data_IF_109606105092
#
_entry.id   IF_109606105092
#
_cell.length_a   1.000
_cell.length_b   1.000
_cell.length_c   1.000
_cell.angle_alpha   90.00
_cell.angle_beta   90.00
_cell.angle_gamma   90.00
#
_symmetry.space_group_name_H-M   'P 1'
#
loop_
_entity.id
_entity.type
_entity.pdbx_description
1 polymer ?
#
# COMPACT_ATOMS: atom_id res chain seq x y z
N UNK A 1 -76.58 -48.61 -4.70
CA UNK A 1 -75.34 -48.47 -4.72
C UNK A 1 -74.83 -46.98 -5.10
N UNK A 2 -74.36 -46.47 -4.93
CA UNK A 2 -74.10 -44.79 -4.82
C UNK A 2 -72.50 -44.81 -4.46
N UNK A 3 -71.57 -45.01 -4.95
CA UNK A 3 -70.10 -44.66 -4.31
C UNK A 3 -69.60 -43.26 -4.01
N UNK A 4 -68.82 -43.62 -2.80
CA UNK A 4 -68.13 -42.70 -1.91
C UNK A 4 -66.68 -41.96 -2.78
N UNK A 5 -66.72 -41.13 -3.49
CA UNK A 5 -65.74 -40.82 -3.92
C UNK A 5 -65.17 -39.20 -3.68
N UNK A 6 -65.43 -38.73 -2.95
CA UNK A 6 -65.19 -37.06 -2.75
C UNK A 6 -64.51 -37.50 -1.43
N UNK A 7 -63.64 -38.30 -0.98
CA UNK A 7 -63.41 -38.24 0.47
C UNK A 7 -61.48 -38.30 -0.04
N UNK A 8 -61.34 -38.76 -0.61
CA UNK A 8 -59.51 -39.04 -0.92
C UNK A 8 -59.21 -38.00 -1.21
N UNK A 9 -59.63 -36.64 -2.63
CA UNK A 9 -59.09 -35.96 -3.08
C UNK A 9 -58.79 -34.25 -2.04
N UNK A 10 -59.80 -35.06 -0.54
CA UNK A 10 -59.40 -33.60 0.28
C UNK A 10 -58.79 -33.94 1.20
N UNK A 11 -58.96 -35.62 1.70
CA UNK A 11 -57.42 -35.91 2.31
C UNK A 11 -55.93 -35.72 2.25
N UNK A 12 -55.77 -35.77 0.72
CA UNK A 12 -54.72 -35.64 -0.67
C UNK A 12 -54.14 -34.39 -0.13
N UNK A 13 -54.96 -33.18 0.04
CA UNK A 13 -55.08 -31.96 -0.58
C UNK A 13 -54.51 -31.10 1.28
N UNK A 14 -55.32 -31.50 1.96
CA UNK A 14 -54.78 -30.99 3.17
C UNK A 14 -53.29 -32.10 3.51
N UNK A 15 -53.17 -32.94 3.06
CA UNK A 15 -51.86 -33.60 3.86
C UNK A 15 -50.75 -32.98 3.05
N UNK A 16 -50.73 -32.51 1.66
CA UNK A 16 -49.96 -31.65 0.75
C UNK A 16 -49.59 -30.42 1.84
N UNK A 17 -51.06 -29.64 1.77
CA UNK A 17 -51.03 -28.21 2.64
C UNK A 17 -49.90 -28.51 4.09
N UNK A 18 -50.06 -29.60 5.08
CA UNK A 18 -49.75 -29.96 6.39
C UNK A 18 -47.93 -30.05 6.40
N UNK A 19 -47.72 -30.65 5.21
CA UNK A 19 -46.18 -31.44 4.69
C UNK A 19 -45.77 -30.03 4.19
N UNK A 20 -45.94 -29.19 3.50
CA UNK A 20 -45.73 -27.72 3.17
C UNK A 20 -45.51 -27.43 3.87
N UNK A 21 -46.69 -26.83 5.35
CA UNK A 21 -46.33 -25.85 6.25
C UNK A 21 -44.95 -26.53 7.22
N UNK A 22 -44.62 -27.70 7.45
CA UNK A 22 -43.87 -28.47 8.23
C UNK A 22 -42.30 -28.41 7.64
N UNK A 23 -42.61 -28.22 6.00
CA UNK A 23 -41.40 -28.55 5.32
C UNK A 23 -40.91 -26.97 5.51
N UNK A 24 -41.74 -25.85 5.24
CA UNK A 24 -40.88 -24.28 5.80
C UNK A 24 -40.77 -24.26 7.25
N UNK A 25 -41.22 -24.85 8.08
CA UNK A 25 -41.18 -24.85 9.60
C UNK A 25 -39.42 -25.25 10.14
N UNK A 26 -39.66 -26.47 9.34
CA UNK A 26 -37.62 -27.60 9.51
C UNK A 26 -37.41 -26.37 8.29
N UNK A 27 -37.19 -25.65 8.08
CA UNK A 27 -36.06 -24.59 6.56
C UNK A 27 -35.74 -23.53 7.77
N UNK A 28 -37.02 -22.76 8.31
CA UNK A 28 -36.58 -21.74 9.50
C UNK A 28 -36.18 -22.10 10.49
N UNK A 29 -36.08 -23.71 11.21
CA UNK A 29 -35.62 -23.87 12.42
C UNK A 29 -34.17 -23.86 12.21
N UNK A 30 -33.65 -24.58 10.74
CA UNK A 30 -32.57 -24.94 10.27
C UNK A 30 -31.50 -23.78 10.28
N UNK A 31 -32.08 -22.74 9.31
CA UNK A 31 -31.49 -21.18 9.03
C UNK A 31 -31.26 -20.63 11.00
N UNK A 32 -32.37 -20.98 11.43
CA UNK A 32 -31.75 -20.16 13.13
C UNK A 32 -30.70 -21.21 13.60
N UNK A 33 -30.58 -22.12 13.64
CA UNK A 33 -29.58 -23.04 13.97
C UNK A 33 -28.19 -22.84 13.35
N UNK A 34 -28.68 -22.19 11.68
CA UNK A 34 -27.10 -21.71 11.41
C UNK A 34 -26.58 -21.10 11.66
N UNK A 35 -27.82 -20.05 11.83
CA UNK A 35 -27.32 -18.39 12.29
C UNK A 35 -26.56 -18.22 13.73
N UNK A 36 -27.19 -19.25 14.65
CA UNK A 36 -26.89 -19.53 15.98
C UNK A 36 -25.54 -19.73 15.83
N UNK A 37 -25.24 -20.79 15.24
CA UNK A 37 -23.93 -21.85 15.34
C UNK A 37 -22.94 -20.67 14.85
N UNK A 38 -23.09 -20.39 13.39
CA UNK A 38 -22.28 -18.86 13.07
C UNK A 38 -21.53 -17.79 13.97
N UNK A 39 -22.66 -17.61 14.67
CA UNK A 39 -22.59 -16.59 15.73
C UNK A 39 -21.39 -16.95 16.95
N UNK A 40 -22.16 -18.34 17.56
CA UNK A 40 -20.95 -19.44 18.27
C UNK A 40 -19.07 -19.31 17.59
N UNK A 41 -19.24 -19.73 16.82
CA UNK A 41 -17.82 -20.42 16.33
C UNK A 41 -17.27 -18.47 16.08
N UNK A 42 -17.76 -17.65 15.56
CA UNK A 42 -17.48 -15.96 15.42
C UNK A 42 -17.06 -15.65 16.92
N UNK A 43 -17.87 -15.99 17.66
CA UNK A 43 -17.32 -15.91 19.25
C UNK A 43 -16.17 -16.39 19.63
N UNK A 44 -16.10 -17.55 19.06
CA UNK A 44 -15.04 -18.63 19.31
C UNK A 44 -13.91 -18.03 19.10
N UNK A 45 -13.80 -17.91 18.17
CA UNK A 45 -12.88 -17.30 16.90
C UNK A 45 -12.29 -16.20 17.03
N UNK A 46 -13.08 -15.00 17.99
CA UNK A 46 -12.78 -13.79 18.28
C UNK A 46 -12.15 -14.14 19.95
N UNK A 47 -12.78 -14.79 20.35
CA UNK A 47 -12.01 -15.12 21.94
C UNK A 47 -10.42 -16.12 21.42
N UNK A 48 -10.49 -17.07 20.31
CA UNK A 48 -9.16 -17.55 20.17
C UNK A 48 -8.06 -16.12 19.87
N UNK A 49 -8.65 -15.57 19.18
CA UNK A 49 -7.65 -14.68 18.49
C UNK A 49 -7.34 -13.44 19.57
N UNK A 50 -8.06 -12.88 19.98
CA UNK A 50 -8.44 -12.32 21.78
C UNK A 50 -7.30 -12.68 22.52
N UNK A 51 -7.01 -13.93 23.06
CA UNK A 51 -6.21 -14.71 23.84
C UNK A 51 -5.21 -14.78 23.38
N UNK A 52 -4.47 -15.12 21.63
CA UNK A 52 -3.56 -14.89 20.99
C UNK A 52 -2.80 -13.74 21.06
N UNK A 53 -3.69 -12.44 20.96
CA UNK A 53 -3.04 -11.08 20.82
C UNK A 53 -2.47 -10.35 22.08
N UNK A 54 -3.30 -11.05 23.59
CA UNK A 54 -3.05 -10.62 24.38
C UNK A 54 -1.58 -11.36 25.23
N UNK A 55 -1.53 -12.70 24.73
CA UNK A 55 -0.29 -13.31 24.86
C UNK A 55 1.13 -12.62 23.88
N UNK A 56 0.60 -12.14 22.62
CA UNK A 56 1.80 -11.47 22.12
C UNK A 56 1.69 -10.26 22.65
N UNK A 57 0.86 -9.40 23.32
CA UNK A 57 1.49 -7.96 23.75
C UNK A 57 1.56 -8.52 25.64
N UNK A 58 2.38 -9.63 25.82
CA UNK A 58 3.44 -10.15 26.60
C UNK A 58 4.47 -9.11 27.09
N UNK A 59 5.10 -8.17 27.55
CA UNK A 59 5.83 -7.68 28.12
C UNK A 59 7.19 -7.78 27.52
N UNK A 60 7.84 -9.68 28.12
CA UNK A 60 8.79 -10.29 27.86
C UNK A 60 9.19 -10.34 26.20
N UNK A 61 8.25 -10.71 25.44
CA UNK A 61 7.83 -11.07 23.70
C UNK A 61 7.75 -9.81 23.12
N UNK A 62 7.20 -8.66 23.32
CA UNK A 62 7.61 -7.37 23.14
C UNK A 62 8.26 -6.91 23.12
N UNK A 63 9.38 -6.48 24.08
CA UNK A 63 10.60 -6.64 24.27
C UNK A 63 11.69 -7.04 23.09
N UNK A 64 11.30 -8.96 23.31
CA UNK A 64 11.74 -9.81 22.14
C UNK A 64 11.78 -9.03 20.56
N UNK A 65 10.71 -8.94 20.42
CA UNK A 65 10.77 -8.49 18.89
C UNK A 65 10.90 -7.34 18.64
N UNK A 66 10.60 -6.42 19.79
CA UNK A 66 11.20 -4.83 20.04
C UNK A 66 13.30 -4.70 19.26
N UNK A 67 13.79 -5.58 20.00
CA UNK A 67 15.09 -6.19 19.94
C UNK A 67 15.41 -6.92 18.56
N UNK A 68 14.64 -8.03 18.15
CA UNK A 68 14.94 -8.60 16.74
C UNK A 68 14.36 -7.53 15.91
N UNK A 69 13.83 -6.57 15.44
CA UNK A 69 13.29 -5.70 15.08
C UNK A 69 14.06 -4.78 14.60
N UNK A 70 14.89 -4.16 15.73
CA UNK A 70 15.75 -3.86 16.00
C UNK A 70 17.24 -3.38 15.44
N UNK A 71 17.47 -4.75 15.77
CA UNK A 71 18.68 -5.35 15.13
C UNK A 71 18.71 -5.64 13.38
N UNK A 72 17.34 -6.32 13.18
CA UNK A 72 17.07 -6.71 11.54
C UNK A 72 17.18 -5.49 11.17
N UNK A 73 16.45 -3.52 11.58
CA UNK A 73 16.50 -2.55 11.12
C UNK A 73 17.88 -1.80 10.59
N UNK A 74 18.41 -2.08 11.85
CA UNK A 74 20.33 -1.72 11.99
C UNK A 74 21.06 -2.05 10.92
N UNK A 75 20.62 -3.87 10.77
CA UNK A 75 21.47 -4.43 9.83
C UNK A 75 21.55 -4.16 8.74
N UNK A 76 19.95 -4.10 8.34
CA UNK A 76 19.26 -3.44 6.74
C UNK A 76 19.84 -2.25 6.65
N UNK A 77 19.82 -1.31 7.64
CA UNK A 77 20.16 0.16 6.94
C UNK A 77 22.00 -0.06 6.80
N UNK A 78 22.66 -0.49 7.48
CA UNK A 78 24.27 -0.51 6.91
C UNK A 78 24.56 -1.82 5.64
N UNK A 79 23.92 -2.62 5.54
CA UNK A 79 23.54 -3.40 4.58
C UNK A 79 23.17 -2.28 2.80
N UNK A 80 22.09 -1.59 3.41
CA UNK A 80 21.95 -0.62 2.30
C UNK A 80 23.07 0.67 2.12
N UNK A 81 23.79 1.02 3.02
CA UNK A 81 24.64 2.23 2.54
C UNK A 81 26.10 1.29 2.42
N UNK A 82 26.11 0.33 2.63
CA UNK A 82 27.72 -0.56 1.99
C UNK A 82 26.90 -0.90 0.59
N UNK A 83 26.16 -1.12 0.11
CA UNK A 83 25.47 -1.26 -1.51
C UNK A 83 25.67 0.00 -1.86
N UNK A 84 25.04 0.80 -1.25
CA UNK A 84 24.87 2.41 -2.43
C UNK A 84 26.63 3.14 -2.30
N UNK A 85 27.21 2.54 -1.58
CA UNK A 85 28.64 2.80 -1.97
C UNK A 85 29.63 1.45 -2.86
N UNK A 86 29.15 1.03 -2.62
CA UNK A 86 29.94 -0.32 -3.35
C UNK A 86 29.59 -0.85 -4.86
N UNK A 87 28.21 -1.02 -5.26
CA UNK A 87 27.66 -1.01 -6.16
C UNK A 87 26.37 -0.13 -5.99
N UNK A 88 26.61 1.09 -6.67
CA UNK A 88 25.62 2.58 -6.45
C UNK A 88 24.65 2.06 -7.92
N UNK A 89 25.45 1.44 -9.12
CA UNK A 89 24.56 1.36 -10.42
C UNK A 89 23.11 0.49 -10.31
N UNK A 90 23.67 -0.71 -8.95
CA UNK A 90 22.82 -1.52 -8.91
C UNK A 90 21.45 -1.06 -8.04
N UNK A 91 21.74 -0.02 -7.13
CA UNK A 91 21.09 0.32 -5.85
C UNK A 91 19.52 0.24 -6.18
N UNK A 92 19.28 0.77 -7.34
CA UNK A 92 17.66 0.53 -7.54
C UNK A 92 17.13 -0.75 -7.53
N UNK A 93 18.01 -1.89 -8.01
CA UNK A 93 17.28 -2.94 -7.53
C UNK A 93 16.79 -3.85 -6.31
N UNK A 94 17.57 -2.58 -5.35
CA UNK A 94 17.40 -3.23 -3.87
C UNK A 94 16.06 -2.62 -3.97
N UNK A 95 16.01 -1.09 -3.92
CA UNK A 95 15.45 0.18 -4.00
C UNK A 95 14.22 -0.89 -4.52
N UNK A 96 13.74 -1.18 -5.49
CA UNK A 96 12.62 -1.55 -6.15
C UNK A 96 12.16 -2.57 -5.62
N UNK A 97 12.99 -3.76 -5.04
CA UNK A 97 12.75 -4.95 -4.04
C UNK A 97 12.18 -4.62 -2.61
N UNK A 98 12.52 -3.89 -2.11
CA UNK A 98 12.48 -2.91 -0.87
C UNK A 98 11.04 -2.41 -0.42
N UNK A 99 10.71 -1.46 -1.79
CA UNK A 99 9.11 -1.16 -2.57
C UNK A 99 8.38 -1.69 -2.70
N UNK A 100 8.14 -3.00 -3.33
CA UNK A 100 7.15 -3.99 -3.13
C UNK A 100 7.19 -4.66 -2.06
N UNK A 101 7.90 -5.27 -1.20
CA UNK A 101 7.45 -5.45 0.18
C UNK A 101 7.11 -4.47 1.02
N UNK A 102 7.36 -3.69 1.47
CA UNK A 102 7.03 -2.10 1.93
C UNK A 102 5.62 -1.88 1.54
N UNK A 103 5.17 -1.67 0.36
CA UNK A 103 4.43 -1.04 0.18
C UNK A 103 3.28 -1.93 0.16
N UNK A 104 3.28 -3.43 -0.37
CA UNK A 104 2.26 -4.73 0.07
C UNK A 104 2.36 -4.45 0.96
N UNK A 105 2.98 -4.39 1.95
CA UNK A 105 2.78 -4.71 3.95
C UNK A 105 1.64 -3.56 3.98
N UNK A 106 2.37 -2.38 3.76
CA UNK A 106 1.70 -1.18 3.74
C UNK A 106 0.08 -0.83 3.73
N UNK A 107 0.00 -1.10 2.36
CA UNK A 107 -1.25 -1.63 1.63
C UNK A 107 -2.43 -2.45 2.45
N UNK A 108 -1.84 -3.46 3.05
CA UNK A 108 -2.75 -4.37 3.87
C UNK A 108 -3.07 -3.93 5.25
N UNK A 109 -2.40 -3.50 5.74
CA UNK A 109 -2.07 -2.43 7.01
C UNK A 109 -3.10 -1.09 6.98
N UNK A 110 -3.05 -0.74 6.04
CA UNK A 110 -3.86 0.86 5.79
C UNK A 110 -5.34 -0.06 5.42
N UNK A 111 -5.63 -1.06 4.38
CA UNK A 111 -7.02 -1.50 4.30
C UNK A 111 -7.62 -1.90 5.14
N UNK A 112 -6.60 -2.52 6.28
CA UNK A 112 -7.68 -3.31 7.25
C UNK A 112 -7.60 -2.10 8.52
N UNK A 113 -6.89 -0.93 8.63
CA UNK A 113 -7.56 0.09 9.33
C UNK A 113 -8.25 1.45 8.60
N UNK A 114 -8.77 0.72 7.53
CA UNK A 114 -9.45 1.79 6.90
C UNK A 114 -8.43 3.46 6.38
N UNK A 115 -7.34 3.30 6.24
CA UNK A 115 -6.49 4.27 6.35
C UNK A 115 -5.76 4.17 4.71
N UNK A 116 -6.47 3.55 3.71
CA UNK A 116 -6.04 3.07 2.49
C UNK A 116 -5.99 4.37 1.26
N UNK A 117 -6.68 5.72 1.93
CA UNK A 117 -6.41 6.59 0.99
C UNK A 117 -5.14 7.53 1.31
N UNK A 118 -4.43 7.30 2.74
CA UNK A 118 -3.09 7.94 2.31
C UNK A 118 -1.87 7.26 1.26
N UNK A 119 -2.28 6.53 0.92
CA UNK A 119 -1.36 5.84 0.10
C UNK A 119 -1.71 6.57 -1.70
N UNK A 120 -2.57 7.82 -1.63
CA UNK A 120 -2.95 8.19 -2.57
C UNK A 120 -2.01 9.87 -2.64
N UNK A 121 -1.02 9.63 -1.51
CA UNK A 121 -0.55 11.26 -0.96
C UNK A 121 1.06 11.36 -1.65
N UNK A 122 1.26 12.42 -2.19
CA UNK A 122 2.78 12.51 -3.07
C UNK A 122 3.47 11.97 -2.96
N UNK A 123 4.17 11.50 -1.84
CA UNK A 123 4.94 10.37 -1.72
C UNK A 123 4.90 9.21 -2.25
N UNK A 124 4.09 8.81 -2.36
CA UNK A 124 3.20 7.24 -2.51
C UNK A 124 3.32 8.11 -4.74
N UNK A 125 3.08 9.09 -4.92
CA UNK A 125 3.04 8.87 -6.52
C UNK A 125 4.20 9.35 -6.60
N UNK A 126 5.10 9.74 -6.04
CA UNK A 126 6.91 10.23 -6.70
C UNK A 126 7.49 8.83 -6.53
N UNK A 127 7.07 8.34 -5.47
CA UNK A 127 7.72 6.27 -5.77
C UNK A 127 7.21 5.75 -7.69
N UNK A 128 6.07 5.67 -7.96
CA UNK A 128 5.62 5.31 -8.84
C UNK A 128 6.81 6.42 -10.19
N UNK A 129 6.68 7.90 -10.18
CA UNK A 129 7.25 8.10 -10.66
C UNK A 129 8.91 7.57 -10.97
N UNK A 130 9.47 7.22 -10.07
CA UNK A 130 10.52 6.95 -9.61
C UNK A 130 11.01 5.48 -10.17
N UNK A 131 9.96 4.55 -9.94
CA UNK A 131 10.44 3.64 -10.99
C UNK A 131 9.30 3.51 -12.18
N UNK A 132 8.75 4.23 -12.52
CA UNK A 132 8.71 4.56 -14.13
C UNK A 132 9.74 5.00 -14.88
N UNK A 133 10.47 6.08 -13.92
CA UNK A 133 11.82 6.53 -14.48
C UNK A 133 12.91 5.28 -14.20
N UNK A 134 13.04 4.62 -13.57
CA UNK A 134 14.09 3.26 -13.37
C UNK A 134 13.47 1.95 -14.76
N UNK A 135 12.35 1.76 -14.84
CA UNK A 135 12.07 0.60 -15.64
C UNK A 135 11.76 0.93 -16.97
N UNK A 136 11.05 1.88 -17.07
CA UNK A 136 10.41 2.25 -18.07
C UNK A 136 10.65 3.21 -19.06
N UNK A 137 11.49 4.05 -18.67
CA UNK A 137 12.12 5.65 -19.06
C UNK A 137 13.55 5.75 -18.63
N UNK A 138 14.34 4.46 -18.60
CA UNK A 138 15.99 4.66 -17.46
C UNK A 138 16.86 5.63 -18.40
N UNK A 139 16.40 5.79 -19.78
CA UNK A 139 17.15 6.65 -20.31
C UNK A 139 16.93 8.29 -20.82
N UNK A 140 15.94 8.78 -19.97
CA UNK A 140 14.90 10.03 -20.24
C UNK A 140 15.63 10.93 -19.47
N UNK A 141 16.81 11.71 -19.83
CA UNK A 141 17.37 12.77 -19.06
C UNK A 141 16.50 13.89 -18.75
N UNK A 142 14.99 14.23 -19.35
CA UNK A 142 14.58 14.75 -18.54
C UNK A 142 13.55 14.34 -17.58
N UNK A 143 13.17 13.18 -17.70
CA UNK A 143 12.56 12.15 -16.96
C UNK A 143 13.64 12.31 -15.05
N UNK A 144 14.71 11.46 -15.52
CA UNK A 144 15.69 11.73 -14.44
C UNK A 144 15.81 13.22 -13.61
N UNK A 145 15.74 14.06 -14.65
CA UNK A 145 15.86 15.46 -13.98
C UNK A 145 14.84 15.62 -13.14
N UNK A 146 13.33 15.55 -13.54
CA UNK A 146 12.11 15.45 -12.21
C UNK A 146 11.59 14.65 -11.58
N UNK A 147 12.50 13.52 -11.30
CA UNK A 147 12.41 12.17 -10.52
C UNK A 147 13.25 13.00 -9.24
N UNK A 148 14.68 13.14 -10.00
CA UNK A 148 15.61 13.98 -8.87
C UNK A 148 15.37 15.16 -8.33
N UNK A 149 14.80 16.00 -8.81
CA UNK A 149 14.43 17.31 -8.18
C UNK A 149 13.42 16.82 -7.48
N UNK A 150 12.37 16.05 -6.97
CA UNK A 150 11.08 15.70 -6.43
C UNK A 150 11.79 14.93 -5.33
N UNK A 151 12.78 14.12 -5.26
CA UNK A 151 13.04 12.93 -4.60
C UNK A 151 14.07 13.85 -3.56
N UNK A 152 14.85 14.40 -3.91
CA UNK A 152 15.73 15.27 -3.46
C UNK A 152 15.72 16.70 -3.10
N UNK A 153 14.47 16.89 -3.53
CA UNK A 153 13.70 18.36 -3.19
C UNK A 153 12.43 17.51 -1.73
N UNK A 154 11.33 18.15 -2.44
CA UNK A 154 9.79 18.31 -1.57
C UNK A 154 10.20 16.48 -0.38
N UNK A 155 10.46 15.48 -1.21
CA UNK A 155 10.93 14.13 -0.03
C UNK A 155 11.64 13.89 0.67
N UNK A 156 12.77 14.55 0.08
CA UNK A 156 13.59 14.02 1.31
C UNK A 156 13.59 15.41 2.83
N UNK A 157 13.43 16.88 2.14
CA UNK A 157 13.31 17.55 2.95
C UNK A 157 11.81 17.30 4.37
N UNK A 158 10.52 16.44 3.34
CA UNK A 158 9.75 15.89 4.40
C UNK A 158 10.36 15.79 5.55
N UNK A 159 11.43 14.59 5.66
CA UNK A 159 12.29 13.74 6.64
C UNK A 159 12.22 14.95 7.82
N UNK A 160 12.55 16.40 7.48
CA UNK A 160 13.21 17.29 8.26
C UNK A 160 12.33 18.33 8.66
N UNK A 161 11.29 18.06 7.61
CA UNK A 161 10.01 19.14 8.05
C UNK A 161 8.89 18.74 9.20
N UNK A 162 8.25 16.91 8.83
CA UNK A 162 7.60 16.79 9.80
C UNK A 162 8.74 15.30 10.40
N UNK A 163 9.74 15.67 11.22
CA UNK A 163 10.40 15.44 12.12
C UNK A 163 10.46 13.75 11.65
N UNK A 164 10.38 13.02 10.41
CA UNK A 164 10.23 11.37 10.52
C UNK A 164 11.79 10.90 10.79
N UNK A 165 11.41 10.27 11.90
CA UNK A 165 12.27 9.05 13.08
C UNK A 165 12.82 7.65 12.04
N UNK A 166 13.95 7.56 12.04
CA UNK A 166 13.91 6.62 12.22
C UNK A 166 14.02 5.28 13.18
N UNK A 167 12.62 4.64 13.38
CA UNK A 167 12.03 4.27 14.47
C UNK A 167 11.80 2.54 14.23
N UNK A 168 12.93 1.69 14.02
CA UNK A 168 13.25 0.68 13.92
C UNK A 168 11.76 -0.68 14.37
N UNK A 169 11.52 -0.61 15.59
CA UNK A 169 10.25 -0.74 16.35
C UNK A 169 9.04 -0.94 15.76
N UNK A 170 8.86 0.00 14.76
CA UNK A 170 7.87 0.57 14.16
C UNK A 170 7.72 0.63 12.69
N UNK A 171 7.08 -0.55 12.21
CA UNK A 171 7.40 -1.11 10.51
C UNK A 171 6.87 0.14 9.41
N UNK A 172 5.95 1.29 10.17
CA UNK A 172 4.87 2.31 9.33
C UNK A 172 5.59 3.59 9.51
N UNK A 173 6.95 3.28 10.72
CA UNK A 173 7.72 4.56 10.90
C UNK A 173 8.75 3.86 9.48
N UNK A 174 9.17 2.96 9.43
CA UNK A 174 10.46 2.44 8.87
C UNK A 174 10.03 2.57 7.66
N UNK A 175 8.80 2.87 6.58
CA UNK A 175 7.99 2.60 5.72
C UNK A 175 8.22 3.91 5.48
N UNK A 176 7.30 4.63 6.62
CA UNK A 176 7.53 6.22 6.33
C UNK A 176 9.07 6.83 5.60
N UNK A 177 10.28 6.57 6.23
CA UNK A 177 11.52 6.82 6.44
C UNK A 177 12.26 6.09 4.85
N UNK A 178 11.36 4.79 4.96
CA UNK A 178 12.40 4.59 3.42
C UNK A 178 11.25 5.31 2.27
N UNK A 179 10.56 5.60 1.97
CA UNK A 179 9.43 6.57 0.80
C UNK A 179 9.72 7.76 1.32
N UNK A 180 10.99 8.61 1.50
CA UNK A 180 11.37 9.50 1.53
C UNK A 180 12.68 9.60 1.34
N UNK A 181 13.35 8.85 2.33
CA UNK A 181 14.93 8.71 2.31
C UNK A 181 15.50 8.01 0.93
N UNK A 182 15.28 6.68 0.60
CA UNK A 182 15.80 5.96 -0.40
C UNK A 182 15.71 6.26 -1.57
N UNK A 183 14.68 7.12 -1.67
CA UNK A 183 14.37 7.38 -3.23
C UNK A 183 15.35 9.03 -3.90
N UNK A 184 15.60 9.16 -2.93
CA UNK A 184 16.84 10.63 -3.02
C UNK A 184 18.72 9.83 -3.11
N UNK A 185 18.57 8.84 -2.12
CA UNK A 185 19.54 7.65 -2.46
C UNK A 185 19.64 7.12 -4.08
N UNK A 186 18.72 6.48 -4.57
CA UNK A 186 18.45 5.79 -5.74
C UNK A 186 18.65 7.07 -6.74
N UNK A 187 17.92 8.40 -6.89
CA UNK A 187 18.97 9.42 -7.67
C UNK A 187 19.94 10.12 -7.99
N UNK A 188 20.44 9.73 -6.70
CA UNK A 188 22.15 10.13 -6.30
C UNK A 188 22.73 9.57 -7.00
N UNK A 189 22.80 7.98 -6.98
CA UNK A 189 23.24 6.98 -8.02
C UNK A 189 23.02 6.97 -9.24
N UNK A 190 21.58 7.28 -9.51
CA UNK A 190 21.41 7.51 -11.14
C UNK A 190 22.49 8.73 -11.76
N UNK A 191 22.27 9.72 -10.67
CA UNK A 191 23.30 10.97 -11.31
C UNK A 191 24.70 10.71 -11.14
N UNK A 192 24.95 10.10 -10.35
CA UNK A 192 26.73 9.74 -10.17
C UNK A 192 27.19 8.54 -10.44
N UNK A 193 26.47 7.65 -10.72
CA UNK A 193 26.56 6.36 -10.66
C UNK A 193 25.91 5.86 -12.07
N UNK A 194 25.44 6.63 -13.11
CA UNK A 194 24.63 5.91 -14.52
C UNK A 194 25.39 4.93 -14.75
N UNK A 195 23.82 4.11 -15.23
CA UNK A 195 24.38 2.62 -16.18
C UNK A 195 25.10 2.71 -17.05
N UNK A 196 26.04 1.53 -17.73
CA UNK A 196 26.82 2.02 -18.90
C UNK A 196 25.84 2.14 -19.81
N UNK A 197 24.95 2.05 -20.42
CA UNK A 197 23.66 2.71 -20.92
C UNK A 197 23.42 3.58 -21.17
N UNK A 198 23.23 4.25 -19.94
CA UNK A 198 22.50 5.63 -19.71
C UNK A 198 24.34 6.52 -20.35
N UNK A 199 25.16 6.22 -19.33
CA UNK A 199 26.56 7.11 -19.74
C UNK A 199 26.90 6.49 -21.36
N UNK A 200 26.50 5.92 -22.20
CA UNK A 200 27.04 5.64 -23.52
C UNK A 200 26.07 6.70 -24.28
N UNK A 201 24.69 6.95 -24.14
CA UNK A 201 23.63 7.72 -24.51
C UNK A 201 24.13 9.02 -23.79
N UNK A 202 24.70 9.47 -22.41
CA UNK A 202 25.04 10.87 -22.53
C UNK A 202 26.37 10.93 -23.41
N UNK A 203 27.55 10.16 -23.73
CA UNK A 203 28.71 10.31 -24.51
C UNK A 203 28.35 10.21 -25.69
N UNK A 204 27.55 10.08 -25.97
CA UNK A 204 27.08 9.54 -28.08
C UNK A 204 27.23 11.35 -28.32
N UNK A 205 26.76 12.68 -27.67
CA UNK A 205 26.98 14.08 -28.10
C UNK A 205 27.58 14.76 -27.23
N UNK A 206 27.88 16.13 -27.85
CA UNK A 206 28.19 17.09 -26.87
C UNK A 206 27.08 17.83 -25.99
N UNK A 207 26.20 17.62 -26.77
CA UNK A 207 24.61 18.38 -26.40
C UNK A 207 24.00 17.60 -25.45
N UNK A 208 24.53 16.23 -25.92
CA UNK A 208 23.68 15.41 -24.40
C UNK A 208 24.48 15.40 -23.62
N UNK A 209 25.33 15.24 -23.29
CA UNK A 209 26.78 15.28 -22.01
C UNK A 209 26.32 16.64 -21.13
N UNK A 210 26.26 17.92 -22.12
CA UNK A 210 25.60 19.20 -21.58
C UNK A 210 24.50 19.32 -21.22
N UNK A 211 23.54 18.51 -21.61
CA UNK A 211 22.07 18.69 -21.06
C UNK A 211 22.06 17.17 -19.72
N UNK A 212 23.21 16.59 -19.74
CA UNK A 212 23.36 15.95 -18.01
C UNK A 212 23.89 17.29 -17.56
N UNK A 213 25.00 17.10 -17.59
CA UNK A 213 26.04 18.04 -16.53
C UNK A 213 25.19 19.09 -15.66
N UNK A 214 24.26 20.33 -16.91
CA UNK A 214 23.62 20.83 -16.41
C UNK A 214 22.23 20.91 -15.76
N UNK A 215 21.65 21.47 -15.37
CA UNK A 215 20.74 21.76 -14.74
C UNK A 215 19.92 23.36 -14.93
N UNK A 216 19.00 23.84 -15.58
CA UNK A 216 18.81 25.27 -15.16
C UNK A 216 17.42 25.38 -14.22
N UNK A 217 17.06 26.62 -12.93
CA UNK A 217 16.08 26.55 -12.48
C UNK A 217 14.73 26.00 -12.98
N UNK A 218 14.69 26.26 -14.28
CA UNK A 218 13.67 25.64 -14.94
C UNK A 218 13.00 23.91 -14.98
N UNK A 219 14.10 23.59 -14.97
CA UNK A 219 14.33 22.21 -14.91
C UNK A 219 14.05 21.54 -13.66
N UNK A 220 14.54 22.11 -12.70
CA UNK A 220 14.52 21.65 -11.37
C UNK A 220 13.51 22.31 -10.38
N UNK A 221 12.54 23.45 -11.33
CA UNK A 221 11.57 23.70 -9.99
C UNK A 221 10.35 23.96 -11.09
N UNK A 222 10.61 24.11 -12.15
CA UNK A 222 8.95 24.16 -13.03
C UNK A 222 8.86 22.70 -13.96
N UNK A 223 9.73 21.92 -14.33
CA UNK A 223 9.65 20.77 -14.71
C UNK A 223 8.80 19.56 -13.81
N UNK A 224 9.56 20.00 -12.13
CA UNK A 224 8.71 18.49 -11.02
C UNK A 224 7.27 19.19 -10.79
N UNK A 225 6.69 20.63 -11.01
CA UNK A 225 5.58 20.54 -11.09
C UNK A 225 4.59 19.74 -11.89
N UNK A 226 5.25 19.39 -13.55
CA UNK A 226 4.44 18.26 -13.85
C UNK A 226 3.77 17.18 -13.34
N UNK A 227 4.52 16.38 -12.62
CA UNK A 227 4.34 14.95 -12.19
C UNK A 227 3.37 15.43 -10.54
N UNK A 228 3.41 16.77 -10.25
CA UNK A 228 2.91 17.09 -8.93
C UNK A 228 1.51 17.75 -9.32
N UNK A 229 1.51 18.35 -10.47
CA UNK A 229 0.30 18.55 -10.94
C UNK A 229 -0.90 17.51 -11.92
N UNK A 230 -0.31 17.17 -12.21
CA UNK A 230 -0.47 15.24 -12.84
C UNK A 230 -1.02 14.56 -11.26
N UNK A 231 -0.84 14.43 -10.28
CA UNK A 231 -0.77 13.96 -9.32
C UNK A 231 -2.05 14.58 -8.33
N UNK A 232 -1.72 16.00 -8.45
CA UNK A 232 -2.84 16.69 -7.55
C UNK A 232 -4.18 16.79 -8.36
N UNK A 233 -4.20 16.66 -9.41
CA UNK A 233 -5.15 16.43 -10.47
C UNK A 233 -5.77 15.07 -10.24
N UNK A 234 -5.24 14.06 -10.35
CA UNK A 234 -5.91 13.10 -10.08
C UNK A 234 -6.20 12.79 -8.53
N UNK A 235 -5.52 13.04 -7.26
CA UNK A 235 -6.13 13.15 -6.20
C UNK A 235 -7.35 13.71 -6.41
N UNK A 236 -7.53 14.80 -6.41
CA UNK A 236 -8.35 15.62 -6.66
C UNK A 236 -10.08 15.09 -7.36
N UNK A 237 -9.50 14.23 -8.21
CA UNK A 237 -10.53 13.46 -8.73
C UNK A 237 -10.97 12.36 -8.04
N UNK A 238 -9.90 11.20 -7.71
CA UNK A 238 -10.01 10.53 -7.18
C UNK A 238 -10.89 10.76 -5.89
N UNK A 239 -10.51 11.42 -4.94
CA UNK A 239 -10.92 11.22 -3.50
C UNK A 239 -12.18 12.64 -3.33
N UNK A 240 -12.02 13.45 -4.16
CA UNK A 240 -13.22 14.72 -3.67
C UNK A 240 -14.28 13.97 -4.67
N UNK A 241 -14.05 13.79 -6.43
CA UNK A 241 -14.75 13.61 -7.01
C UNK A 241 -15.54 12.21 -7.10
N UNK A 242 -15.06 11.14 -6.94
CA UNK A 242 -15.38 9.50 -7.32
C UNK A 242 -15.53 9.06 -5.52
N UNK A 243 -14.61 9.28 -5.03
CA UNK A 243 -14.79 8.43 -3.80
C UNK A 243 -15.57 9.27 -2.42
N UNK A 244 -15.56 10.57 -2.62
CA UNK A 244 -16.55 11.50 -1.82
C UNK A 244 -17.46 10.55 -0.81
N UNK A 245 -18.97 10.87 -1.89
CA UNK A 245 -19.67 9.79 -1.07
C UNK A 245 -19.54 8.78 0.16
N UNK A 246 -18.24 7.61 -0.69
CA UNK A 246 -17.83 6.33 -0.04
C UNK A 246 -17.29 6.94 1.20
N UNK A 247 -16.54 8.20 0.90
CA UNK A 247 -15.62 8.49 2.19
C UNK A 247 -16.27 8.95 3.60
N UNK A 248 -17.31 9.96 3.31
CA UNK A 248 -18.61 10.68 4.20
C UNK A 248 -19.37 9.43 5.19
N UNK A 249 -19.99 8.24 4.02
CA UNK A 249 -20.91 7.46 4.43
C UNK A 249 -20.09 6.24 5.74
N UNK A 250 -18.94 6.08 4.99
CA UNK A 250 -17.68 5.35 5.63
C UNK A 250 -16.53 5.79 6.31
N UNK A 251 -16.93 6.66 7.08
CA UNK A 251 -16.23 7.36 8.08
C UNK A 251 -14.86 7.15 7.62
N UNK A 252 -14.32 7.47 6.13
CA UNK A 252 -12.76 7.01 5.81
C UNK A 252 -11.94 8.03 6.27
N UNK A 253 -10.85 8.10 6.61
CA UNK A 253 -9.86 9.33 6.89
C UNK A 253 -8.77 9.65 5.51
N UNK A 254 -8.82 10.95 5.31
CA UNK A 254 -7.59 11.72 4.25
C UNK A 254 -7.01 12.15 4.50
N UNK A 255 -5.82 12.98 3.59
CA UNK A 255 -4.84 13.67 4.40
C UNK A 255 -6.14 15.41 4.52
N UNK A 256 -6.87 15.83 3.79
CA UNK A 256 -7.86 16.75 4.58
C UNK A 256 -9.20 16.33 5.04
N UNK A 257 -9.28 15.07 5.64
CA UNK A 257 -10.74 15.39 6.35
C UNK A 257 -10.25 14.10 7.23
#
# INVERSE_FOLDING_TARGET
MGRKSGSLHTLAAAYEDDRWSEDEEIETIDDIVRLKVRRLVEAEIKTRVRRFLVKQKTAKRTLARDKVTFMAGTVDLWLSAYWLGAWPESFYKLYTFKAGVLFATRWIVYRYKRWHYYLLDLCYAAQLFLLLQLWIFPLSLRWIKMTFALNCGPLLWSVLAFRNSLVYHSLDKLTSFFLHWFPACVSWATRWYPSAELRAKIDASPELREAWERADLFELMALPLVPYFLWAAAYYVKIFVISSKRIDERGYTTLFK
#
